data_IF_053590653075
#
_entry.id   IF_053590653075
#
_cell.length_a   1.000
_cell.length_b   1.000
_cell.length_c   1.000
_cell.angle_alpha   90.00
_cell.angle_beta   90.00
_cell.angle_gamma   90.00
#
_symmetry.space_group_name_H-M   'P 1'
#
loop_
_entity.id
_entity.type
_entity.pdbx_description
1 polymer ?
#
# COMPACT_ATOMS: atom_id res chain seq x y z
N UNK A 1 -9.42 -9.98 -11.91
CA UNK A 1 -8.10 -10.64 -12.51
C UNK A 1 -8.21 -12.11 -12.16
N UNK A 2 -8.73 -13.42 -13.20
CA UNK A 2 -8.83 -14.66 -13.22
C UNK A 2 -7.43 -14.70 -12.50
N UNK A 3 -5.96 -14.72 -13.15
CA UNK A 3 -5.08 -15.10 -12.71
C UNK A 3 -3.90 -13.47 -12.24
N UNK A 4 -3.73 -13.54 -10.87
CA UNK A 4 -3.05 -12.46 -10.64
C UNK A 4 -1.56 -12.83 -10.66
N UNK A 5 -0.70 -12.85 -11.65
CA UNK A 5 0.66 -13.49 -12.14
C UNK A 5 1.58 -11.84 -12.29
N UNK A 6 2.87 -11.75 -12.29
CA UNK A 6 3.31 -10.65 -12.33
C UNK A 6 3.37 -10.62 -13.95
N UNK A 7 3.15 -11.72 -14.67
CA UNK A 7 3.42 -11.74 -16.60
C UNK A 7 1.69 -11.37 -16.69
N UNK A 8 0.58 -11.61 -16.05
CA UNK A 8 -0.22 -10.45 -16.29
C UNK A 8 -0.54 -9.45 -16.05
N UNK A 9 0.33 -8.85 -14.89
CA UNK A 9 0.37 -7.35 -14.85
C UNK A 9 1.17 -7.07 -15.38
N UNK A 10 2.36 -7.27 -15.91
CA UNK A 10 3.34 -6.73 -17.23
C UNK A 10 2.30 -6.55 -18.65
N UNK A 11 1.52 -7.45 -18.77
CA UNK A 11 0.81 -7.04 -19.80
C UNK A 11 -0.21 -5.83 -19.65
N UNK A 12 -1.02 -5.73 -18.90
CA UNK A 12 -1.77 -4.51 -18.53
C UNK A 12 -0.82 -3.37 -18.46
N UNK A 13 -0.07 -3.46 -17.75
CA UNK A 13 0.95 -2.35 -17.28
C UNK A 13 1.39 -1.69 -18.73
N UNK A 14 2.30 -2.52 -19.73
CA UNK A 14 2.46 -2.44 -21.34
C UNK A 14 0.95 -1.84 -21.96
N UNK A 15 0.03 -2.20 -22.37
CA UNK A 15 -0.78 -1.18 -22.19
C UNK A 15 -1.01 -0.44 -22.36
N UNK A 16 -1.41 0.41 -20.81
CA UNK A 16 -1.57 1.56 -20.21
C UNK A 16 0.30 2.07 -20.76
N UNK A 17 1.45 1.56 -20.49
CA UNK A 17 2.43 2.96 -21.09
C UNK A 17 2.45 2.98 -22.26
N UNK A 18 2.14 1.95 -23.49
CA UNK A 18 1.76 2.39 -24.96
C UNK A 18 0.56 3.78 -25.57
N UNK A 19 -0.40 3.60 -24.07
CA UNK A 19 -1.45 4.26 -24.12
C UNK A 19 -0.98 5.66 -23.82
N UNK A 20 -0.52 5.56 -22.78
CA UNK A 20 0.29 6.97 -22.22
C UNK A 20 1.22 7.97 -23.15
N UNK A 21 1.88 6.97 -23.66
CA UNK A 21 3.22 7.35 -24.97
C UNK A 21 2.55 7.62 -26.03
N UNK A 22 1.36 7.24 -26.52
CA UNK A 22 1.05 7.78 -27.90
C UNK A 22 0.11 8.94 -27.59
N UNK A 23 -0.53 9.47 -26.22
CA UNK A 23 -0.91 10.73 -25.90
C UNK A 23 -0.23 11.61 -25.94
N UNK A 24 1.00 11.21 -25.34
CA UNK A 24 2.24 12.43 -24.71
C UNK A 24 3.54 11.60 -24.86
N UNK A 25 4.44 11.56 -25.65
CA UNK A 25 5.21 10.81 -26.32
C UNK A 25 6.50 11.45 -24.79
N UNK A 26 6.14 12.74 -24.46
CA UNK A 26 6.91 13.74 -23.93
C UNK A 26 6.91 13.82 -22.28
N UNK A 27 5.88 13.04 -21.93
CA UNK A 27 5.09 12.98 -20.42
C UNK A 27 6.26 12.39 -19.62
N UNK A 28 6.74 13.24 -18.58
CA UNK A 28 7.28 12.71 -17.62
C UNK A 28 6.73 11.74 -16.64
N UNK A 29 7.76 11.09 -16.07
CA UNK A 29 7.44 9.59 -15.78
C UNK A 29 6.08 9.77 -14.21
N UNK A 30 5.54 8.96 -14.49
CA UNK A 30 4.10 9.07 -13.62
C UNK A 30 4.32 8.62 -12.64
N UNK A 31 4.13 9.28 -11.55
CA UNK A 31 3.87 8.49 -10.17
C UNK A 31 2.63 7.25 -10.02
N UNK A 32 3.37 5.93 -9.64
CA UNK A 32 2.59 4.54 -10.01
C UNK A 32 2.08 4.18 -8.31
N UNK A 33 1.14 3.86 -8.24
CA UNK A 33 0.27 3.44 -6.78
C UNK A 33 -0.33 2.25 -6.91
N UNK A 34 0.30 1.55 -6.44
CA UNK A 34 -0.56 -0.16 -6.72
C UNK A 34 -0.67 -0.67 -5.37
N UNK A 35 -1.71 -1.93 -4.96
CA UNK A 35 -1.74 -2.75 -4.62
C UNK A 35 -0.34 -3.10 -3.94
N UNK A 36 -0.74 -4.04 -2.44
CA UNK A 36 0.22 -4.71 -2.13
C UNK A 36 0.78 -6.27 -2.43
N UNK A 37 0.57 -6.21 -3.77
CA UNK A 37 1.08 -7.52 -4.28
C UNK A 37 2.39 -7.23 -4.95
N UNK A 38 2.96 -8.67 -4.62
CA UNK A 38 4.44 -8.40 -5.17
C UNK A 38 4.60 -8.29 -6.91
N UNK A 39 3.70 -8.70 -7.14
CA UNK A 39 3.57 -9.54 -8.51
C UNK A 39 2.82 -7.96 -9.42
N UNK A 40 2.53 -7.41 -8.71
CA UNK A 40 1.56 -6.05 -8.84
C UNK A 40 2.88 -5.04 -9.01
N UNK A 41 3.73 -5.00 -8.10
CA UNK A 41 5.09 -4.12 -7.47
C UNK A 41 5.94 -4.53 -8.72
N UNK A 42 6.44 -5.41 -8.65
CA UNK A 42 7.58 -6.15 -10.11
C UNK A 42 7.08 -5.52 -11.01
N UNK A 43 5.64 -5.96 -11.62
CA UNK A 43 5.15 -5.62 -13.16
C UNK A 43 5.62 -3.99 -13.28
N UNK A 44 4.69 -3.47 -12.14
CA UNK A 44 5.46 -2.12 -12.38
C UNK A 44 6.61 -1.17 -12.74
N UNK A 45 7.35 -1.99 -11.79
CA UNK A 45 8.75 -1.33 -11.86
C UNK A 45 9.74 -1.48 -12.93
N UNK A 46 9.37 -2.96 -13.65
CA UNK A 46 9.73 -3.30 -14.74
C UNK A 46 8.83 -2.83 -16.10
N UNK A 47 7.68 -1.95 -15.66
CA UNK A 47 7.26 -1.40 -17.11
C UNK A 47 7.73 0.15 -16.97
N UNK A 48 7.90 0.87 -15.87
CA UNK A 48 7.82 2.15 -15.52
C UNK A 48 9.33 2.21 -14.85
N UNK A 49 10.48 2.58 -15.31
CA UNK A 49 11.81 1.85 -14.49
C UNK A 49 12.18 3.28 -14.23
N UNK A 50 11.17 4.59 -15.02
CA UNK A 50 11.96 6.03 -14.06
C UNK A 50 10.92 6.44 -13.17
N UNK A 51 9.65 5.63 -13.11
CA UNK A 51 8.51 6.33 -12.19
C UNK A 51 8.96 5.69 -10.66
N UNK A 52 8.14 6.51 -9.93
CA UNK A 52 7.71 6.19 -8.41
C UNK A 52 7.07 4.91 -8.61
N UNK A 53 7.30 3.91 -8.34
CA UNK A 53 6.10 2.64 -8.01
C UNK A 53 6.20 2.89 -6.00
N UNK A 54 4.64 2.96 -5.88
CA UNK A 54 4.27 3.17 -4.03
C UNK A 54 2.86 2.51 -3.84
N UNK A 55 2.88 1.81 -2.77
CA UNK A 55 1.93 1.09 -1.78
C UNK A 55 1.05 1.55 -1.88
N UNK A 56 -0.35 1.54 -1.79
CA UNK A 56 -2.01 2.30 -1.63
C UNK A 56 -2.03 2.02 -0.67
N UNK A 57 -2.42 3.57 0.30
CA UNK A 57 -2.56 3.76 1.42
C UNK A 57 -3.87 3.13 1.84
N UNK A 58 -4.66 3.79 1.02
CA UNK A 58 -6.46 2.95 1.56
C UNK A 58 -6.38 1.44 1.37
N UNK A 59 -5.50 0.35 0.71
CA UNK A 59 -5.56 -0.93 0.34
C UNK A 59 -5.04 -1.01 1.91
N UNK A 60 -3.71 -0.58 2.49
CA UNK A 60 -2.72 -1.03 3.36
C UNK A 60 -3.86 -0.57 4.75
N UNK A 61 -4.76 0.47 4.74
CA UNK A 61 -5.68 0.67 5.72
C UNK A 61 -6.83 -0.37 6.04
N UNK A 62 -7.28 -0.85 4.55
CA UNK A 62 -8.39 -1.75 4.66
C UNK A 62 -8.19 -3.00 4.82
N UNK A 63 -6.57 -3.55 5.13
CA UNK A 63 -6.03 -4.17 5.43
C UNK A 63 -5.92 -4.23 6.83
N UNK A 64 -5.56 -3.56 7.46
CA UNK A 64 -5.33 -3.59 8.99
C UNK A 64 -6.46 -3.46 9.58
N UNK A 65 -7.38 -2.73 9.23
CA UNK A 65 -9.02 -2.77 9.72
C UNK A 65 -9.24 -4.51 9.82
N UNK A 66 -9.59 -5.25 8.40
CA UNK A 66 -9.86 -6.39 8.13
C UNK A 66 -9.04 -7.17 9.34
N UNK A 67 -7.92 -7.20 9.23
CA UNK A 67 -7.00 -7.85 10.10
C UNK A 67 -7.29 -7.76 11.62
N UNK A 68 -7.18 -6.75 12.24
CA UNK A 68 -7.29 -6.13 13.52
C UNK A 68 -8.94 -6.74 13.92
N UNK A 69 -10.27 -6.61 12.89
CA UNK A 69 -11.75 -6.84 13.33
C UNK A 69 -11.44 -8.78 13.43
N UNK A 70 -10.59 -9.52 12.60
CA UNK A 70 -10.10 -10.77 12.41
C UNK A 70 -9.58 -11.43 13.87
N UNK A 71 -8.87 -10.60 14.14
CA UNK A 71 -8.29 -10.72 15.94
C UNK A 71 -9.34 -10.37 17.05
N UNK A 72 -10.37 -9.87 16.96
CA UNK A 72 -11.01 -9.52 17.70
C UNK A 72 -10.70 -8.08 18.40
N UNK A 73 -9.79 -7.09 18.36
CA UNK A 73 -9.42 -6.56 18.82
C UNK A 73 -10.26 -5.14 18.88
N UNK A 74 -11.27 -4.89 18.09
CA UNK A 74 -12.39 -3.95 18.18
C UNK A 74 -12.73 -3.94 19.68
N UNK A 75 -12.92 -4.55 20.19
CA UNK A 75 -13.58 -4.68 21.83
C UNK A 75 -12.15 -3.80 22.43
N UNK A 76 -11.05 -4.00 22.12
CA UNK A 76 -10.19 -3.19 23.12
C UNK A 76 -9.70 -1.56 22.91
N UNK A 77 -10.54 -1.10 21.64
CA UNK A 77 -10.55 -0.31 20.72
C UNK A 77 -12.38 1.18 21.48
N UNK A 78 -13.06 0.06 21.75
CA UNK A 78 -14.41 0.75 22.33
C UNK A 78 -15.26 -0.44 23.38
N UNK A 79 -16.15 0.64 24.00
CA UNK A 79 -16.71 -0.65 24.50
C UNK A 79 -16.13 -0.85 26.14
N UNK A 80 -16.81 -2.10 26.53
CA UNK A 80 -16.21 -2.49 28.57
C UNK A 80 -14.83 -2.94 28.73
N UNK A 81 -14.48 -3.16 27.41
CA UNK A 81 -12.76 -3.83 27.61
C UNK A 81 -12.05 -2.95 26.73
N UNK A 82 -12.19 -1.42 27.04
CA UNK A 82 -11.22 -0.70 26.31
C UNK A 82 -10.05 -0.56 27.05
N UNK A 83 -8.59 -0.56 25.97
CA UNK A 83 -7.52 -0.21 26.55
C UNK A 83 -6.76 1.10 26.15
N UNK A 84 -6.83 1.68 26.70
CA UNK A 84 -5.23 3.24 26.24
C UNK A 84 -4.43 2.78 25.59
N UNK A 85 -3.70 1.99 26.17
CA UNK A 85 -2.41 1.31 25.43
C UNK A 85 -2.57 0.82 23.60
N UNK A 86 -3.65 -0.24 23.67
CA UNK A 86 -4.13 -0.33 22.49
C UNK A 86 -4.82 0.50 21.35
N UNK A 87 -5.30 1.51 22.04
CA UNK A 87 -5.77 2.26 21.25
C UNK A 87 -4.71 3.23 20.68
N UNK A 88 -3.93 3.77 21.67
CA UNK A 88 -2.64 4.36 21.16
C UNK A 88 -1.82 3.89 20.21
N UNK A 89 -1.24 2.59 20.33
CA UNK A 89 -0.63 1.68 19.72
C UNK A 89 -1.44 1.28 18.00
N UNK A 90 -2.99 1.17 18.26
CA UNK A 90 -3.44 1.21 16.94
C UNK A 90 -3.44 2.41 15.80
N UNK A 91 -3.55 3.38 16.79
CA UNK A 91 -3.14 5.07 16.42
C UNK A 91 -1.48 5.45 15.57
N UNK A 92 -0.89 4.34 16.75
CA UNK A 92 0.59 4.74 15.87
C UNK A 92 1.08 3.83 14.55
N UNK A 93 0.21 2.86 14.51
CA UNK A 93 0.88 2.06 13.73
C UNK A 93 -0.33 2.29 12.40
N UNK A 94 -1.18 3.02 12.16
CA UNK A 94 -2.04 3.77 11.08
C UNK A 94 -1.39 4.75 10.64
N UNK A 95 -0.20 5.57 12.08
CA UNK A 95 0.79 6.57 11.08
C UNK A 95 1.93 6.21 10.77
N UNK A 96 2.25 4.75 11.25
CA UNK A 96 3.57 4.36 10.25
C UNK A 96 3.99 4.90 8.19
N UNK A 97 3.04 5.08 8.29
CA UNK A 97 2.89 5.09 6.27
C UNK A 97 3.58 7.18 6.29
N UNK A 98 3.23 7.46 7.30
CA UNK A 98 3.65 9.28 7.31
C UNK A 98 4.59 9.56 8.12
N UNK A 99 5.91 8.35 8.35
CA UNK A 99 6.31 8.90 9.30
C UNK A 99 7.67 8.20 8.53
N UNK A 100 8.67 9.49 8.37
CA UNK A 100 9.98 8.96 8.03
C UNK A 100 10.79 8.28 8.41
N UNK A 101 11.39 6.93 7.71
CA UNK A 101 12.21 5.95 7.77
C UNK A 101 13.34 5.98 9.18
N UNK A 102 14.26 6.68 8.96
CA UNK A 102 14.78 7.57 10.11
C UNK A 102 14.16 7.57 11.90
N UNK A 103 12.66 7.43 11.64
CA UNK A 103 12.12 7.66 13.23
C UNK A 103 10.99 6.55 13.33
N UNK A 104 11.01 5.53 12.41
CA UNK A 104 10.95 4.49 12.53
C UNK A 104 10.73 3.39 13.49
N UNK A 105 12.32 3.27 14.34
CA UNK A 105 12.88 2.96 15.68
C UNK A 105 12.60 3.78 16.59
N UNK A 106 12.06 4.77 16.59
CA UNK A 106 11.67 5.49 17.72
C UNK A 106 9.51 5.56 18.12
N UNK A 107 9.29 4.91 16.85
CA UNK A 107 7.53 4.67 17.54
C UNK A 107 7.62 3.58 18.70
N UNK A 108 6.48 3.99 19.78
CA UNK A 108 6.10 3.54 20.75
C UNK A 108 5.27 2.23 20.09
N UNK A 109 5.96 0.79 20.40
CA UNK A 109 4.84 -0.48 20.15
C UNK A 109 5.33 -0.92 18.90
N UNK A 110 6.37 -0.90 18.44
CA UNK A 110 7.14 -1.11 17.69
C UNK A 110 8.39 -1.55 17.64
#
# INVERSE_FOLDING_TARGET
MRNKTQETYEKVFEKIHCQLHSINPKMAPPRIIVDFEIAAIRAAERRFHSSSVEGCLFHLIRAWIRHRNSLGLTKYLKGKYESRHVKKWYRTIRGIPFVPEKYLRKLPGL
#
